data_IF_907777131839
#
_entry.id   IF_907777131839
#
_cell.length_a   1.000
_cell.length_b   1.000
_cell.length_c   1.000
_cell.angle_alpha   90.00
_cell.angle_beta   90.00
_cell.angle_gamma   90.00
#
_symmetry.space_group_name_H-M   'P 1'
#
loop_
_entity.id
_entity.type
_entity.pdbx_description
1 polymer ?
#
# COMPACT_ATOMS: atom_id res chain seq x y z
N UNK A 1 -3.45 -6.20 14.29
CA UNK A 1 -2.05 -6.06 14.31
C UNK A 1 -1.48 -5.69 12.78
N UNK A 2 -1.47 -6.62 12.10
CA UNK A 2 -1.01 -6.41 10.40
C UNK A 2 -1.67 -5.00 9.76
N UNK A 3 -3.00 -5.03 9.47
CA UNK A 3 -3.80 -3.75 9.12
C UNK A 3 -3.09 -2.60 9.80
N UNK A 4 -2.87 -2.40 11.13
CA UNK A 4 -2.65 -1.08 11.56
C UNK A 4 -1.45 -0.61 11.29
N UNK A 5 -0.31 -1.58 11.52
CA UNK A 5 0.91 -1.09 10.72
C UNK A 5 1.50 -1.07 9.53
N UNK A 6 0.42 -1.73 8.92
CA UNK A 6 0.32 -1.25 7.11
C UNK A 6 -0.24 -0.07 6.96
N UNK A 7 -1.15 0.20 7.33
CA UNK A 7 -2.08 1.58 7.12
C UNK A 7 -0.97 2.77 7.67
N UNK A 8 -0.23 2.52 8.97
CA UNK A 8 0.88 3.68 9.33
C UNK A 8 1.73 3.93 8.67
N UNK A 9 2.31 2.87 8.12
CA UNK A 9 3.95 2.87 6.69
C UNK A 9 3.28 3.64 5.91
N UNK A 10 1.79 3.61 5.20
CA UNK A 10 1.88 3.78 4.03
C UNK A 10 1.72 5.11 4.38
N UNK A 11 1.02 5.65 5.44
CA UNK A 11 0.49 7.01 5.77
C UNK A 11 2.24 7.94 6.07
N UNK A 12 2.99 7.48 7.00
CA UNK A 12 4.23 8.07 6.75
C UNK A 12 4.67 8.05 5.81
N UNK A 13 4.62 7.41 4.46
CA UNK A 13 5.20 7.56 3.36
C UNK A 13 4.93 8.54 2.14
N UNK A 14 3.24 8.71 2.46
CA UNK A 14 2.52 9.93 1.67
C UNK A 14 3.23 10.71 2.25
N UNK A 15 3.48 11.20 3.55
CA UNK A 15 3.74 12.32 4.31
C UNK A 15 5.09 12.82 4.23
N UNK A 16 5.80 11.74 4.07
CA UNK A 16 7.18 12.31 4.31
C UNK A 16 7.99 12.43 2.44
N UNK A 17 6.98 11.69 1.97
CA UNK A 17 7.21 12.09 0.44
C UNK A 17 6.19 13.31 -0.06
N UNK A 18 5.28 13.66 0.42
CA UNK A 18 4.84 14.94 0.09
C UNK A 18 5.68 16.20 0.51
N UNK A 19 6.09 15.70 1.49
CA UNK A 19 6.64 17.26 2.63
C UNK A 19 8.28 17.18 2.28
N UNK A 20 8.81 16.10 1.57
CA UNK A 20 10.25 16.24 0.90
C UNK A 20 10.15 17.54 -0.30
N UNK A 21 8.83 17.32 -0.81
CA UNK A 21 8.46 17.82 -2.54
C UNK A 21 9.52 18.66 -2.73
N UNK A 22 9.53 20.03 -1.50
CA UNK A 22 10.19 21.21 -2.15
C UNK A 22 11.24 20.73 -1.57
N UNK A 23 12.10 19.92 -1.42
CA UNK A 23 13.71 19.63 -1.77
C UNK A 23 14.09 19.51 -3.00
N UNK A 24 13.70 18.62 -3.75
CA UNK A 24 14.01 18.16 -5.23
C UNK A 24 13.04 18.56 -6.42
N UNK A 25 11.68 18.95 -5.80
CA UNK A 25 11.02 19.27 -6.93
C UNK A 25 11.22 20.75 -7.35
N UNK A 26 11.79 21.03 -8.79
CA UNK A 26 11.84 22.66 -9.20
C UNK A 26 10.54 23.30 -9.06
N UNK A 27 9.72 23.34 -9.67
CA UNK A 27 8.37 23.72 -10.16
C UNK A 27 7.03 22.94 -9.82
N UNK A 28 7.07 21.83 -10.09
CA UNK A 28 5.93 21.44 -9.71
C UNK A 28 5.62 20.90 -8.27
N UNK A 29 5.97 21.18 -7.45
CA UNK A 29 5.77 20.95 -5.94
C UNK A 29 4.47 20.94 -5.96
N UNK A 30 3.52 21.30 -6.14
CA UNK A 30 2.22 20.72 -5.60
C UNK A 30 1.83 19.27 -6.48
N UNK A 31 1.84 19.23 -7.77
CA UNK A 31 1.72 18.22 -8.50
C UNK A 31 2.78 16.82 -8.06
N UNK A 32 3.76 17.54 -7.09
CA UNK A 32 4.49 16.32 -6.75
C UNK A 32 3.75 15.80 -5.46
N UNK A 33 3.35 16.56 -4.62
CA UNK A 33 2.80 16.27 -3.65
C UNK A 33 1.83 15.26 -3.44
N UNK A 34 0.75 15.73 -4.77
CA UNK A 34 -0.71 15.24 -4.70
C UNK A 34 -0.27 13.80 -5.40
N UNK A 35 0.63 13.94 -6.54
CA UNK A 35 0.52 12.11 -7.16
C UNK A 35 1.67 11.12 -5.76
N UNK A 36 2.27 11.98 -4.86
CA UNK A 36 2.61 10.88 -3.53
C UNK A 36 1.24 10.34 -3.02
N UNK A 37 0.09 11.52 -2.51
CA UNK A 37 -0.96 10.61 -1.67
C UNK A 37 -1.72 9.97 -2.58
N UNK A 38 -2.05 10.77 -3.85
CA UNK A 38 -2.51 9.60 -4.74
C UNK A 38 -2.24 8.36 -4.91
N UNK A 39 -1.01 8.69 -5.41
CA UNK A 39 -0.08 7.24 -5.32
C UNK A 39 -0.24 6.38 -4.14
N UNK A 40 0.42 6.74 -3.25
CA UNK A 40 -0.23 6.07 -1.61
C UNK A 40 -1.04 5.35 -1.45
N UNK A 41 -2.52 6.29 -1.59
CA UNK A 41 -3.80 5.64 -1.60
C UNK A 41 -3.68 4.72 -2.12
N UNK A 42 -3.39 4.72 -3.71
CA UNK A 42 -3.86 3.29 -4.70
C UNK A 42 -3.07 2.62 -4.00
N UNK A 43 -1.13 2.59 -3.80
CA UNK A 43 -0.86 1.51 -3.46
C UNK A 43 -1.31 0.79 -1.60
N UNK A 44 -1.86 1.17 -0.84
CA UNK A 44 -2.48 0.90 -0.03
C UNK A 44 -3.59 0.14 0.04
N UNK A 45 -4.93 0.81 -0.98
CA UNK A 45 -6.38 0.30 -1.07
C UNK A 45 -5.57 -1.11 -1.90
N UNK A 46 -4.75 -1.30 -3.14
CA UNK A 46 -4.80 -2.77 -3.38
C UNK A 46 -3.66 -3.53 -2.65
N UNK A 47 -2.75 -3.12 -1.45
CA UNK A 47 -3.05 -3.84 -0.38
C UNK A 47 -3.58 -4.54 0.84
N UNK A 48 -4.43 -3.88 1.19
CA UNK A 48 -5.39 -3.87 2.50
C UNK A 48 -5.91 -4.90 1.78
N UNK A 49 -7.28 -4.52 0.47
CA UNK A 49 -7.76 -5.26 -0.07
C UNK A 49 -7.13 -6.87 -0.26
N UNK A 50 -6.25 -7.52 -1.00
CA UNK A 50 -5.48 -8.69 -0.54
C UNK A 50 -5.51 -8.86 0.19
N UNK A 51 -4.91 -8.21 1.29
CA UNK A 51 -4.87 -8.52 3.13
C UNK A 51 -6.08 -9.04 3.54
N UNK A 52 -7.21 -8.10 3.45
CA UNK A 52 -8.30 -8.98 3.74
C UNK A 52 -9.01 -10.09 3.21
N UNK A 53 -9.02 -9.80 1.97
CA UNK A 53 -9.31 -11.41 1.03
C UNK A 53 -8.61 -12.88 1.85
N UNK A 54 -7.77 -12.20 2.58
CA UNK A 54 -6.81 -13.32 3.05
C UNK A 54 -7.04 -13.84 4.94
N UNK A 55 -8.23 -12.83 5.55
CA UNK A 55 -7.85 -12.97 6.44
C UNK A 55 -8.64 -13.90 7.31
N UNK A 56 -10.18 -14.59 6.50
CA UNK A 56 -11.05 -15.55 6.83
C UNK A 56 -11.14 -15.95 5.92
N UNK A 57 -10.15 -16.77 5.18
CA UNK A 57 -10.35 -17.77 3.39
C UNK A 57 -11.53 -18.47 3.77
N UNK A 58 -13.00 -18.56 2.51
CA UNK A 58 -13.70 -19.76 2.44
C UNK A 58 -13.10 -20.96 1.69
N UNK A 59 -11.92 -20.81 0.92
CA UNK A 59 -11.38 -21.67 0.01
C UNK A 59 -9.95 -21.83 0.94
N UNK A 60 -10.07 -23.32 1.10
CA UNK A 60 -8.34 -23.58 1.98
C UNK A 60 -7.73 -24.17 0.37
N UNK A 61 -6.35 -23.97 0.50
CA UNK A 61 -5.87 -24.46 -1.38
C UNK A 61 -6.02 -25.91 -1.05
N UNK A 62 -6.60 -27.00 -1.93
CA UNK A 62 -6.50 -28.27 -1.74
C UNK A 62 -5.50 -28.84 -3.24
N UNK A 63 -4.35 -29.57 -2.54
CA UNK A 63 -3.29 -29.97 -4.02
C UNK A 63 -3.41 -31.59 -4.00
N UNK A 64 -4.15 -32.24 -4.92
CA UNK A 64 -3.93 -33.67 -5.59
C UNK A 64 -2.39 -34.37 -5.58
N UNK A 65 -1.69 -34.50 -4.51
CA UNK A 65 -0.40 -35.29 -4.35
C UNK A 65 -0.60 -36.62 -5.06
N UNK A 66 -0.76 -36.86 -6.25
CA UNK A 66 -0.23 -38.06 -7.12
C UNK A 66 0.85 -38.78 -6.30
N UNK A 67 1.50 -39.38 -5.29
CA UNK A 67 2.41 -40.29 -4.75
C UNK A 67 3.08 -41.28 -5.92
N UNK A 68 4.04 -40.25 -6.46
CA UNK A 68 4.45 -41.61 -6.95
C UNK A 68 5.31 -42.59 -6.74
#
# INVERSE_FOLDING_TARGET
MGIFIGTLLFIIIAVVGAFSAPLWAKSQVDLVRVLFYVGAFCCWLSWVLIYMAQMNPILLPTRSITAE
#
